data_IF_618923888258
#
_entry.id   IF_618923888258
#
_cell.length_a   1.000
_cell.length_b   1.000
_cell.length_c   1.000
_cell.angle_alpha   90.00
_cell.angle_beta   90.00
_cell.angle_gamma   90.00
#
_symmetry.space_group_name_H-M   'P 1'
#
loop_
_entity.id
_entity.type
_entity.pdbx_description
1 polymer ?
#
# COMPACT_ATOMS: atom_id res chain seq x y z
N UNK A 1 -15.40 -21.67 1.09
CA UNK A 1 -14.17 -20.96 0.82
C UNK A 1 -13.63 -21.00 2.43
N UNK A 2 -12.33 -21.75 2.68
CA UNK A 2 -12.13 -21.45 4.04
C UNK A 2 -11.68 -20.08 4.01
N UNK A 3 -11.40 -19.31 5.06
CA UNK A 3 -11.11 -18.50 5.59
C UNK A 3 -9.53 -18.39 5.36
N UNK A 4 -9.12 -17.24 3.93
CA UNK A 4 -8.12 -17.13 3.66
C UNK A 4 -7.29 -16.28 4.65
N UNK A 5 -5.66 -17.05 4.81
CA UNK A 5 -4.62 -16.27 5.56
C UNK A 5 -3.47 -15.44 4.78
N UNK A 6 -3.65 -14.50 5.14
CA UNK A 6 -2.53 -13.49 4.81
C UNK A 6 -1.10 -13.69 5.52
N UNK A 7 0.01 -13.93 4.84
CA UNK A 7 1.52 -14.01 5.36
C UNK A 7 1.89 -12.69 4.93
N UNK A 8 2.65 -11.70 6.02
CA UNK A 8 2.73 -10.50 5.99
C UNK A 8 4.20 -10.42 6.52
N UNK A 9 5.22 -9.38 6.17
CA UNK A 9 6.37 -9.23 6.32
C UNK A 9 5.98 -7.60 7.82
N UNK A 10 7.18 -7.49 8.41
CA UNK A 10 7.14 -6.32 9.37
C UNK A 10 6.60 -5.17 8.79
N UNK A 11 5.87 -4.93 9.32
CA UNK A 11 4.68 -3.68 9.11
C UNK A 11 5.39 -2.49 9.07
N UNK A 12 6.42 -1.96 9.30
CA UNK A 12 6.94 -1.09 9.74
C UNK A 12 7.91 -0.61 8.21
N UNK A 13 8.07 -1.56 7.33
CA UNK A 13 9.30 -1.63 6.57
C UNK A 13 8.47 -2.43 5.18
N UNK A 14 7.52 -3.08 5.28
CA UNK A 14 7.23 -4.02 4.07
C UNK A 14 5.67 -3.43 3.61
N UNK A 15 6.25 -2.27 2.54
CA UNK A 15 5.06 -1.57 2.02
C UNK A 15 4.14 -2.65 0.69
N UNK A 16 4.96 -3.43 0.27
CA UNK A 16 4.09 -4.68 -0.32
C UNK A 16 3.13 -5.52 0.34
N UNK A 17 3.63 -5.92 1.89
CA UNK A 17 2.17 -6.51 2.82
C UNK A 17 1.38 -5.50 3.06
N UNK A 18 1.67 -4.30 3.07
CA UNK A 18 0.58 -3.15 3.52
C UNK A 18 -0.58 -3.33 2.31
N UNK A 19 -0.12 -3.26 1.12
CA UNK A 19 -0.99 -3.09 -0.44
C UNK A 19 -2.28 -4.34 -0.09
N UNK A 20 -1.35 -5.82 0.77
CA UNK A 20 -2.44 -6.59 0.54
C UNK A 20 -3.44 -6.53 1.81
N UNK A 21 -2.63 -5.81 2.83
CA UNK A 21 -3.29 -6.01 4.27
C UNK A 21 -4.45 -5.20 4.02
N UNK A 22 -4.25 -3.75 3.56
CA UNK A 22 -5.59 -2.24 3.36
C UNK A 22 -6.33 -3.09 2.73
N UNK A 23 -6.06 -3.59 1.35
CA UNK A 23 -7.16 -4.34 0.38
C UNK A 23 -7.89 -4.94 0.85
N UNK A 24 -7.65 -6.14 1.38
CA UNK A 24 -8.18 -6.89 2.31
C UNK A 24 -9.49 -6.56 3.46
N UNK A 25 -8.88 -5.58 3.97
CA UNK A 25 -9.50 -4.59 5.27
C UNK A 25 -10.55 -3.78 4.55
N UNK A 26 -10.16 -2.67 3.57
CA UNK A 26 -10.90 -1.71 3.14
C UNK A 26 -12.23 -2.10 2.52
N UNK A 27 -12.06 -3.61 1.36
CA UNK A 27 -12.97 -4.39 0.71
C UNK A 27 -13.62 -5.72 1.60
N UNK A 28 -13.70 -5.36 2.89
CA UNK A 28 -14.71 -6.47 4.01
C UNK A 28 -14.29 -7.89 3.50
N UNK A 29 -12.88 -8.13 3.29
CA UNK A 29 -12.54 -9.20 3.60
C UNK A 29 -12.36 -9.84 4.45
N UNK A 30 -12.53 -10.98 4.93
CA UNK A 30 -12.66 -11.46 6.31
C UNK A 30 -11.20 -12.38 6.21
N UNK A 31 -10.07 -12.16 6.86
CA UNK A 31 -8.48 -12.92 6.86
C UNK A 31 -8.08 -13.01 8.11
N UNK A 32 -7.08 -14.06 8.36
CA UNK A 32 -6.35 -14.40 9.39
C UNK A 32 -4.53 -13.96 8.85
N UNK A 33 -4.29 -13.17 9.58
CA UNK A 33 -2.76 -12.59 9.49
C UNK A 33 -2.03 -13.50 10.29
N UNK A 34 -0.61 -13.78 9.09
CA UNK A 34 0.74 -14.17 9.67
C UNK A 34 1.73 -13.22 9.69
N UNK A 35 2.45 -12.74 10.80
CA UNK A 35 3.45 -12.06 10.59
C UNK A 35 5.07 -12.47 10.42
N UNK A 36 5.89 -12.96 9.54
CA UNK A 36 6.76 -13.07 9.55
C UNK A 36 8.14 -11.84 9.53
N UNK A 37 9.30 -11.71 10.38
CA UNK A 37 10.42 -11.14 10.39
C UNK A 37 11.01 -11.32 9.17
N UNK A 38 10.92 -10.06 8.38
CA UNK A 38 11.78 -10.11 6.82
C UNK A 38 13.52 -10.01 7.24
N UNK A 39 14.14 -10.47 6.09
CA UNK A 39 15.65 -11.19 6.47
C UNK A 39 15.70 -12.11 7.27
N UNK A 40 14.88 -12.47 8.28
CA UNK A 40 15.20 -13.54 9.01
C UNK A 40 15.39 -14.82 8.86
N UNK A 41 16.32 -15.86 9.05
CA UNK A 41 15.94 -17.08 8.56
C UNK A 41 14.65 -17.72 9.04
N UNK A 42 13.93 -17.75 10.05
CA UNK A 42 13.04 -18.13 10.66
C UNK A 42 12.09 -17.91 9.66
N UNK A 43 11.76 -16.94 9.07
CA UNK A 43 10.70 -16.80 7.88
C UNK A 43 10.57 -17.75 7.16
N UNK A 44 11.99 -18.30 6.46
CA UNK A 44 12.09 -19.22 5.20
C UNK A 44 11.42 -20.28 4.99
N UNK A 45 10.98 -21.37 6.30
CA UNK A 45 10.20 -22.36 6.41
C UNK A 45 9.01 -21.84 5.66
N UNK A 46 8.18 -20.92 6.48
CA UNK A 46 6.72 -20.56 6.48
C UNK A 46 6.59 -20.30 4.97
N UNK A 47 7.86 -19.18 4.61
CA UNK A 47 7.50 -18.87 3.25
C UNK A 47 7.94 -19.82 1.62
N UNK A 48 8.79 -20.78 1.78
CA UNK A 48 8.07 -22.24 1.28
C UNK A 48 7.84 -22.70 1.56
N UNK A 49 6.90 -23.38 1.90
CA UNK A 49 5.69 -23.93 2.83
C UNK A 49 4.79 -23.37 1.62
N UNK A 50 4.23 -22.05 1.47
CA UNK A 50 3.29 -21.46 0.86
C UNK A 50 3.63 -20.65 -0.48
N UNK A 51 4.68 -20.12 -0.83
CA UNK A 51 4.97 -19.40 -2.16
C UNK A 51 6.10 -20.10 -2.72
N UNK A 52 6.20 -19.76 -4.15
CA UNK A 52 7.26 -20.33 -4.67
C UNK A 52 8.50 -19.09 -4.84
N UNK A 53 8.35 -17.90 -4.33
CA UNK A 53 8.94 -16.53 -4.77
C UNK A 53 9.98 -16.84 -3.11
N UNK A 54 9.37 -17.08 -2.27
CA UNK A 54 10.25 -16.51 -1.49
C UNK A 54 9.54 -15.16 -0.70
N UNK A 55 8.83 -14.84 -0.83
CA UNK A 55 8.51 -13.40 -0.81
C UNK A 55 7.37 -12.83 -0.16
N UNK A 56 6.74 -12.08 0.54
CA UNK A 56 5.82 -11.59 0.91
C UNK A 56 4.82 -10.60 0.21
N UNK A 57 3.55 -9.60 0.33
CA UNK A 57 2.58 -11.09 0.16
C UNK A 57 2.13 -12.28 -0.09
N UNK A 58 2.11 -13.12 0.69
CA UNK A 58 1.01 -14.16 -0.15
C UNK A 58 -0.18 -14.70 0.57
N UNK A 59 -1.26 -14.26 -0.54
CA UNK A 59 -2.56 -14.80 0.30
C UNK A 59 -2.98 -16.21 0.20
N UNK A 60 -3.58 -17.15 0.88
CA UNK A 60 -3.33 -18.81 1.12
C UNK A 60 -4.72 -19.06 1.58
N UNK A 61 -5.35 -19.61 0.78
CA UNK A 61 -6.85 -20.78 1.33
C UNK A 61 -6.86 -22.13 0.61
N UNK A 62 -7.94 -22.57 1.23
CA UNK A 62 -8.80 -23.79 0.75
C UNK A 62 -9.79 -23.62 0.04
N UNK A 63 -9.74 -24.28 -1.39
CA UNK A 63 -10.90 -24.36 -2.30
C UNK A 63 -11.17 -25.96 -2.47
N UNK A 64 -12.08 -26.64 -1.82
CA UNK A 64 -12.65 -27.78 -1.61
C UNK A 64 -11.22 -28.31 -1.33
N UNK A 65 -10.36 -29.66 -1.94
CA UNK A 65 -9.70 -30.23 -1.48
C UNK A 65 -8.06 -29.31 -2.03
N UNK A 66 -8.49 -28.48 -2.81
CA UNK A 66 -6.91 -27.52 -3.60
C UNK A 66 -6.10 -26.60 -2.19
N UNK A 67 -5.38 -26.55 -2.70
CA UNK A 67 -4.60 -25.27 -1.29
C UNK A 67 -4.60 -24.21 -2.81
N UNK A 68 -5.22 -23.15 -2.57
CA UNK A 68 -4.86 -21.48 -3.73
C UNK A 68 -3.99 -20.96 -2.86
N UNK A 69 -2.79 -20.86 -3.96
CA UNK A 69 -1.88 -19.52 -3.09
C UNK A 69 -1.88 -17.92 -4.38
N UNK A 70 -1.75 -17.35 -3.83
CA UNK A 70 -1.97 -15.68 -4.79
C UNK A 70 -0.68 -14.63 -4.33
N UNK A 71 0.30 -14.85 -4.44
CA UNK A 71 1.63 -14.23 -4.43
C UNK A 71 1.42 -12.61 -5.05
N UNK A 72 2.05 -11.89 -5.13
CA UNK A 72 2.01 -10.72 -5.86
C UNK A 72 0.89 -10.04 -5.14
N UNK A 73 1.08 -8.42 -5.43
CA UNK A 73 -0.31 -7.70 -4.51
C UNK A 73 -0.97 -7.04 -5.82
N UNK A 74 -0.99 -7.14 -6.77
CA UNK A 74 -1.44 -6.87 -7.79
C UNK A 74 -2.39 -8.10 -8.29
N UNK A 75 -1.75 -9.54 -8.77
CA UNK A 75 -2.46 -10.75 -8.90
C UNK A 75 -3.82 -10.65 -7.62
N UNK A 76 -3.21 -10.46 -6.31
CA UNK A 76 -3.72 -10.57 -5.16
C UNK A 76 -5.15 -9.41 -5.40
N UNK A 77 -4.56 -8.26 -5.52
CA UNK A 77 -5.87 -7.60 -5.56
C UNK A 77 -6.71 -7.76 -6.97
N UNK A 78 -6.68 -8.21 -8.14
CA UNK A 78 -7.02 -8.82 -9.19
C UNK A 78 -7.77 -9.78 -9.11
N UNK A 79 -7.56 -10.68 -8.25
CA UNK A 79 -7.88 -12.49 -7.15
C UNK A 79 -9.40 -12.20 -6.42
N UNK A 80 -9.00 -11.18 -5.36
CA UNK A 80 -9.73 -10.26 -4.65
C UNK A 80 -10.82 -9.85 -5.27
N UNK A 81 -10.77 -8.68 -6.02
CA UNK A 81 -11.73 -8.18 -6.93
C UNK A 81 -12.56 -9.38 -7.15
N UNK A 82 -12.41 -10.51 -7.85
CA UNK A 82 -13.13 -11.27 -8.37
C UNK A 82 -13.95 -12.33 -7.68
N UNK A 83 -13.19 -12.87 -6.55
CA UNK A 83 -14.18 -13.93 -5.54
C UNK A 83 -14.07 -13.73 -4.35
N UNK A 84 -13.19 -12.58 -4.04
CA UNK A 84 -13.44 -12.16 -2.56
C UNK A 84 -14.11 -11.10 -2.07
N UNK A 85 -14.89 -10.42 -2.67
CA UNK A 85 -15.66 -8.90 -2.33
C UNK A 85 -16.58 -8.88 -3.58
N UNK A 86 -17.97 -8.14 -2.56
CA UNK A 86 -19.17 -7.68 -3.82
C UNK A 86 -18.45 -6.62 -4.38
N UNK A 87 -17.49 -5.28 -3.46
CA UNK A 87 -17.24 -4.40 -4.04
C UNK A 87 -16.72 -4.26 -5.10
N UNK A 88 -16.64 -3.82 -6.59
CA UNK A 88 -15.60 -3.73 -7.30
C UNK A 88 -14.11 -2.67 -7.31
N UNK A 89 -12.91 -3.34 -6.45
CA UNK A 89 -11.69 -2.49 -6.17
C UNK A 89 -11.53 -1.43 -7.00
N UNK A 90 -11.72 -1.55 -7.90
CA UNK A 90 -11.55 -0.20 -9.09
C UNK A 90 -12.04 0.35 -9.06
N UNK A 91 -13.29 0.84 -8.52
CA UNK A 91 -14.29 2.34 -9.00
C UNK A 91 -14.94 2.13 -7.06
N UNK A 92 -14.94 1.51 -6.26
CA UNK A 92 -15.28 1.19 -5.27
C UNK A 92 -16.60 1.40 -4.41
N UNK A 93 -17.39 0.72 -5.64
CA UNK A 93 -18.76 0.74 -5.78
C UNK A 93 -19.16 -0.79 -5.50
N UNK A 94 -20.33 -0.86 -5.04
CA UNK A 94 -20.62 -2.34 -5.05
C UNK A 94 -20.83 -3.12 -7.01
N UNK A 95 -21.23 -4.25 -6.82
CA UNK A 95 -20.79 -4.72 -8.01
C UNK A 95 -22.26 -4.42 -8.60
N UNK A 96 -23.18 -5.10 -7.97
CA UNK A 96 -25.26 -4.99 -7.70
C UNK A 96 -25.28 -3.54 -8.44
N UNK A 97 -24.54 -2.66 -7.63
CA UNK A 97 -25.32 -0.93 -7.92
C UNK A 97 -24.84 -0.91 -9.13
N UNK A 98 -24.09 -1.43 -9.99
CA UNK A 98 -23.34 -0.66 -11.19
C UNK A 98 -24.75 -0.38 -12.56
N UNK A 99 -25.05 0.44 -13.19
CA UNK A 99 -26.20 0.62 -14.31
C UNK A 99 -25.20 0.84 -15.42
N UNK A 100 -26.27 0.64 -16.37
CA UNK A 100 -25.53 0.99 -18.24
C UNK A 100 -24.83 2.34 -18.37
N UNK A 101 -25.54 3.89 -17.56
CA UNK A 101 -25.14 5.25 -17.55
C UNK A 101 -23.84 5.32 -16.88
N UNK A 102 -23.36 4.75 -15.63
CA UNK A 102 -22.40 4.96 -14.84
C UNK A 102 -21.53 3.63 -15.28
N UNK A 103 -21.10 2.88 -16.22
CA UNK A 103 -20.82 2.13 -16.56
C UNK A 103 -20.02 2.43 -17.11
N UNK A 104 -20.16 3.84 -18.31
CA UNK A 104 -18.76 4.74 -19.05
C UNK A 104 -17.96 4.83 -18.51
N UNK A 105 -18.56 5.92 -17.25
CA UNK A 105 -17.72 7.01 -16.47
C UNK A 105 -16.55 6.03 -15.64
N UNK A 106 -17.11 4.97 -15.37
CA UNK A 106 -17.25 3.47 -13.94
C UNK A 106 -15.86 2.76 -14.96
N UNK A 107 -16.32 2.41 -16.25
CA UNK A 107 -14.75 1.95 -16.92
C UNK A 107 -13.57 2.80 -17.29
N UNK A 108 -13.78 4.14 -17.81
CA UNK A 108 -12.94 4.98 -17.99
C UNK A 108 -12.24 5.24 -16.42
N UNK A 109 -12.50 5.20 -15.49
CA UNK A 109 -12.10 5.75 -14.14
C UNK A 109 -11.49 4.25 -13.82
N UNK A 110 -11.79 3.02 -13.94
CA UNK A 110 -11.18 1.65 -13.73
C UNK A 110 -10.00 1.43 -14.43
N UNK A 111 -9.90 2.15 -15.97
CA UNK A 111 -8.89 1.75 -16.88
C UNK A 111 -7.96 2.56 -16.55
N UNK A 112 -8.24 3.81 -15.99
CA UNK A 112 -6.92 4.66 -15.33
C UNK A 112 -6.73 4.32 -14.56
N UNK A 113 -7.39 3.73 -12.96
CA UNK A 113 -7.43 3.06 -11.80
C UNK A 113 -5.85 1.92 -11.77
N UNK A 114 -6.75 1.30 -13.16
CA UNK A 114 -5.41 0.13 -13.21
C UNK A 114 -4.28 0.65 -13.65
N UNK A 115 -4.22 1.45 -14.71
CA UNK A 115 -3.22 1.48 -15.36
C UNK A 115 -1.85 3.01 -14.23
N UNK A 116 -2.54 3.81 -13.42
CA UNK A 116 -1.82 4.00 -12.29
C UNK A 116 -1.10 3.20 -11.51
N UNK A 117 -2.30 2.12 -11.02
CA UNK A 117 -1.78 0.93 -10.40
C UNK A 117 0.07 0.01 -11.10
N UNK A 118 -0.90 -0.43 -12.32
CA UNK A 118 0.61 -1.03 -13.55
C UNK A 118 1.90 -0.01 -12.54
N UNK A 119 1.71 1.41 -13.05
CA UNK A 119 2.47 1.91 -12.87
C UNK A 119 3.52 2.30 -11.65
N UNK A 120 2.71 2.16 -10.51
CA UNK A 120 3.47 1.80 -9.07
C UNK A 120 4.03 0.93 -8.83
N UNK A 121 2.76 -0.17 -9.56
CA UNK A 121 3.52 -1.39 -9.15
C UNK A 121 4.80 -2.09 -10.01
N UNK A 122 5.22 -1.49 -11.47
CA UNK A 122 6.18 -2.01 -12.19
C UNK A 122 7.47 -0.86 -12.52
N UNK A 123 6.93 0.40 -12.35
CA UNK A 123 7.56 1.49 -12.24
C UNK A 123 8.24 2.47 -11.19
N UNK A 124 8.28 3.58 -10.98
CA UNK A 124 8.63 4.59 -10.09
C UNK A 124 9.84 4.10 -9.14
N UNK A 125 11.11 3.66 -9.49
CA UNK A 125 12.23 3.14 -9.03
C UNK A 125 12.94 3.88 -8.23
N UNK A 126 13.03 5.15 -8.50
CA UNK A 126 13.73 6.12 -7.53
C UNK A 126 13.04 6.60 -6.52
N UNK A 127 11.78 6.47 -6.32
CA UNK A 127 11.40 6.91 -5.27
C UNK A 127 11.34 5.94 -4.25
N UNK A 128 11.65 4.32 -4.52
CA UNK A 128 10.93 3.00 -4.16
C UNK A 128 12.66 2.39 -3.42
N UNK A 129 13.63 3.15 -4.14
CA UNK A 129 14.78 2.78 -3.80
C UNK A 129 15.50 3.74 -2.28
N UNK A 130 15.26 5.54 -2.74
CA UNK A 130 15.74 6.34 -1.76
C UNK A 130 15.01 6.38 -0.97
N UNK A 131 13.43 6.41 -0.54
CA UNK A 131 12.65 6.52 0.29
C UNK A 131 12.12 5.12 0.31
N UNK A 132 12.70 3.94 1.22
CA UNK A 132 12.06 2.72 1.72
C UNK A 132 10.88 3.33 2.96
N UNK A 133 10.29 2.36 2.74
CA UNK A 133 9.08 2.51 4.04
C UNK A 133 9.46 2.39 5.45
N UNK A 134 9.88 3.61 6.23
CA UNK A 134 10.31 3.09 7.64
C UNK A 134 8.99 4.03 8.38
N UNK A 135 8.05 3.64 9.28
CA UNK A 135 6.99 4.33 9.68
C UNK A 135 7.06 4.88 10.73
N UNK A 136 8.41 4.65 11.31
CA UNK A 136 8.70 4.86 13.21
C UNK A 136 9.43 6.66 12.38
N UNK A 137 10.01 6.47 11.11
CA UNK A 137 11.11 7.44 11.43
C UNK A 137 10.52 8.71 10.75
N UNK A 138 11.24 9.72 11.25
CA UNK A 138 11.42 11.15 10.24
C UNK A 138 12.59 11.08 9.69
N UNK A 139 13.36 11.33 8.49
CA UNK A 139 14.35 11.14 8.06
C UNK A 139 14.88 11.86 7.19
N UNK A 140 16.05 12.18 6.79
CA UNK A 140 16.82 13.75 5.88
C UNK A 140 17.20 12.95 4.47
N UNK A 141 16.96 12.73 3.85
CA UNK A 141 17.98 12.52 2.25
C UNK A 141 18.31 13.33 1.77
N UNK A 142 18.85 12.81 0.76
CA UNK A 142 19.41 13.88 -0.32
C UNK A 142 18.65 13.01 -1.90
N UNK A 143 17.51 13.45 -2.29
CA UNK A 143 17.01 12.71 -3.36
C UNK A 143 17.85 12.84 -4.71
N UNK A 144 17.99 12.31 -5.46
CA UNK A 144 18.83 12.29 -6.69
C UNK A 144 17.48 12.40 -7.90
N UNK A 145 18.21 12.95 -8.97
CA UNK A 145 16.46 13.44 -9.92
C UNK A 145 15.75 12.58 -10.42
N UNK A 146 16.25 11.57 -10.35
CA UNK A 146 15.24 10.20 -10.52
C UNK A 146 13.93 10.04 -9.67
N UNK A 147 14.39 10.09 -8.04
CA UNK A 147 13.51 10.20 -7.19
C UNK A 147 12.81 11.17 -7.21
N UNK A 148 13.05 12.80 -7.60
CA UNK A 148 12.34 13.81 -7.86
C UNK A 148 11.73 13.71 -8.83
N UNK A 149 11.55 13.48 -9.75
CA UNK A 149 11.07 13.05 -10.75
C UNK A 149 9.37 11.82 -11.05
N UNK A 150 9.91 10.81 -9.93
CA UNK A 150 8.73 10.41 -9.80
C UNK A 150 7.91 10.57 -8.63
N UNK A 151 8.61 12.04 -8.04
CA UNK A 151 7.46 12.91 -6.84
C UNK A 151 6.74 13.66 -7.78
N UNK A 152 7.26 13.92 -8.79
CA UNK A 152 6.77 14.84 -9.57
C UNK A 152 5.31 13.96 -10.53
N UNK A 153 5.81 13.33 -10.77
CA UNK A 153 4.95 11.98 -11.22
C UNK A 153 3.74 11.53 -10.53
N UNK A 154 4.09 11.15 -9.33
CA UNK A 154 2.80 11.08 -8.17
C UNK A 154 2.31 12.31 -8.04
N UNK A 155 2.84 13.36 -8.02
CA UNK A 155 1.57 14.84 -7.54
C UNK A 155 0.76 14.87 -9.08
N UNK A 156 1.27 14.92 -10.13
CA UNK A 156 0.71 14.57 -11.53
C UNK A 156 -0.47 13.51 -11.68
N UNK A 157 -0.51 12.29 -11.31
CA UNK A 157 -1.48 11.21 -10.86
C UNK A 157 -2.54 11.59 -9.84
N UNK A 158 -2.10 12.20 -8.73
CA UNK A 158 -2.72 12.92 -7.63
C UNK A 158 -3.81 14.05 -7.97
N UNK A 159 -3.20 14.98 -9.20
CA UNK A 159 -3.86 16.27 -9.21
C UNK A 159 -4.89 15.72 -10.43
N UNK A 160 -4.38 14.47 -11.22
CA UNK A 160 -5.31 14.72 -12.30
C UNK A 160 -6.60 13.52 -12.12
N UNK A 161 -6.26 12.88 -10.75
CA UNK A 161 -7.32 11.82 -9.91
C UNK A 161 -8.02 12.59 -9.20
N UNK A 162 -7.71 14.00 -8.48
CA UNK A 162 -8.32 14.61 -7.84
C UNK A 162 -9.36 15.85 -8.08
N UNK A 163 -9.04 16.35 -9.45
CA UNK A 163 -9.73 17.15 -10.19
C UNK A 163 -11.05 17.34 -9.82
N UNK A 164 -11.55 18.74 -10.08
CA UNK A 164 -12.87 18.41 -9.41
C UNK A 164 -14.05 17.48 -8.19
N UNK A 165 -12.73 16.95 -7.16
CA UNK A 165 -13.32 16.35 -6.29
C UNK A 165 -13.66 17.37 -4.75
N UNK A 166 -14.11 16.55 -4.03
CA UNK A 166 -14.49 17.53 -2.39
C UNK A 166 -12.89 17.04 -1.75
N UNK A 167 -12.63 17.58 -0.68
CA UNK A 167 -11.15 17.99 -0.39
C UNK A 167 -10.55 16.58 0.43
N UNK A 168 -11.99 15.91 1.14
CA UNK A 168 -11.99 14.89 1.79
C UNK A 168 -11.81 13.36 0.71
N UNK A 169 -11.93 14.06 -0.37
CA UNK A 169 -12.26 12.42 -1.16
C UNK A 169 -10.69 11.39 -1.34
N UNK A 170 -11.02 10.21 -1.55
CA UNK A 170 -10.24 9.43 -1.98
C UNK A 170 -9.95 9.41 -3.73
N UNK A 171 -8.30 9.18 -4.12
CA UNK A 171 -8.31 9.51 -6.05
C UNK A 171 -9.43 9.25 -6.49
N UNK A 172 -10.13 8.29 -6.58
CA UNK A 172 -11.43 8.58 -7.30
C UNK A 172 -12.75 8.76 -6.96
N UNK A 173 -12.86 9.32 -5.46
CA UNK A 173 -14.08 9.77 -4.90
C UNK A 173 -13.88 8.71 -3.70
N UNK A 174 -14.58 7.49 -4.29
CA UNK A 174 -14.48 5.87 -3.41
C UNK A 174 -13.65 6.12 -3.48
N UNK A 175 -13.16 5.36 -1.78
CA UNK A 175 -11.68 3.75 -1.90
C UNK A 175 -11.60 3.18 -2.89
N UNK A 176 -10.52 3.19 -3.50
CA UNK A 176 -10.20 1.89 -4.70
C UNK A 176 -8.81 1.49 -4.48
N UNK A 177 -8.91 0.21 -5.54
CA UNK A 177 -7.21 0.06 -5.13
C UNK A 177 -6.20 1.01 -5.26
N UNK A 178 -6.63 2.53 -6.34
CA UNK A 178 -5.02 3.29 -6.59
C UNK A 178 -4.89 3.69 -4.82
N UNK A 179 -5.50 3.92 -3.74
CA UNK A 179 -5.71 4.25 -2.63
C UNK A 179 -5.10 3.32 -2.04
N UNK A 180 -5.16 1.75 -2.45
CA UNK A 180 -3.94 1.08 -1.87
C UNK A 180 -2.48 0.84 -2.09
N UNK A 181 -2.40 1.12 -3.48
CA UNK A 181 -0.94 1.18 -4.17
C UNK A 181 -0.02 2.09 -3.66
N UNK A 182 -0.89 3.48 -3.86
CA UNK A 182 -0.09 4.52 -3.27
C UNK A 182 -0.32 5.01 -1.33
N UNK A 183 -0.94 4.02 -0.56
CA UNK A 183 -0.74 4.35 0.41
C UNK A 183 0.86 3.83 1.03
N UNK A 184 1.78 3.33 0.87
CA UNK A 184 3.05 3.36 0.98
C UNK A 184 4.12 4.83 0.25
N UNK A 185 3.60 5.12 -0.48
CA UNK A 185 4.04 6.45 -0.82
C UNK A 185 3.50 7.82 -0.25
N UNK A 186 2.27 7.61 0.64
CA UNK A 186 2.08 8.70 1.50
C UNK A 186 3.09 8.48 2.83
N UNK A 187 2.90 7.57 3.15
CA UNK A 187 3.87 6.84 4.39
C UNK A 187 5.47 7.59 3.87
N UNK A 188 6.09 7.00 2.93
CA UNK A 188 7.19 7.74 2.46
C UNK A 188 7.63 9.30 2.45
N UNK A 189 6.59 9.42 1.91
CA UNK A 189 6.24 11.04 1.83
C UNK A 189 6.23 11.97 3.27
N UNK A 190 5.44 10.91 4.06
CA UNK A 190 5.30 11.62 6.10
C UNK A 190 6.55 11.61 6.07
N UNK A 191 7.28 10.22 6.21
CA UNK A 191 8.86 9.88 6.89
C UNK A 191 9.90 10.81 6.13
N UNK A 192 10.13 11.42 4.38
CA UNK A 192 10.85 11.88 4.40
C UNK A 192 11.05 13.70 3.19
N UNK A 193 10.06 13.75 3.15
CA UNK A 193 9.81 14.99 2.87
C UNK A 193 10.08 16.29 2.87
N UNK A 194 9.07 16.25 4.50
CA UNK A 194 9.60 17.83 5.53
C UNK A 194 11.10 17.60 5.73
N UNK A 195 11.83 16.40 6.29
CA UNK A 195 12.80 16.76 6.87
C UNK A 195 13.92 16.42 5.51
N UNK A 196 13.45 16.41 4.37
CA UNK A 196 14.48 16.80 3.10
C UNK A 196 14.10 17.85 2.28
N UNK A 197 13.42 19.30 2.52
CA UNK A 197 13.09 20.01 2.20
C UNK A 197 12.28 20.07 0.86
N UNK A 198 11.72 18.82 0.57
CA UNK A 198 10.85 18.56 -0.62
C UNK A 198 9.33 19.13 -0.17
N UNK A 199 9.28 20.18 -0.65
CA UNK A 199 7.98 21.04 -1.25
C UNK A 199 6.88 19.88 -1.87
N UNK A 200 5.75 19.58 -0.89
CA UNK A 200 4.64 19.09 -1.82
C UNK A 200 3.58 19.51 -1.95
N UNK A 201 2.68 19.61 -3.11
CA UNK A 201 1.53 20.62 -3.49
C UNK A 201 0.59 20.58 -2.86
N UNK A 202 0.03 21.22 -2.58
CA UNK A 202 -1.26 21.63 -1.61
C UNK A 202 -2.04 20.42 -1.59
N UNK A 203 -2.35 20.09 -3.21
CA UNK A 203 -3.26 18.95 -3.10
C UNK A 203 -2.90 17.82 -2.99
N UNK A 204 -1.52 17.30 -2.98
CA UNK A 204 -0.84 16.14 -2.33
C UNK A 204 -0.49 16.39 -1.30
N UNK A 205 -0.27 17.01 -0.34
CA UNK A 205 -0.51 17.41 0.96
C UNK A 205 -2.06 17.16 1.82
N UNK A 206 -3.23 17.39 0.88
CA UNK A 206 -4.42 17.24 1.38
C UNK A 206 -4.60 15.71 1.10
N UNK A 207 -4.53 15.39 -0.03
CA UNK A 207 -4.85 13.82 -0.01
C UNK A 207 -3.09 12.45 1.04
N UNK A 208 -2.53 13.22 1.44
CA UNK A 208 -1.54 12.53 2.41
C UNK A 208 -2.75 12.56 3.19
N UNK A 209 -2.96 13.95 3.85
CA UNK A 209 -3.84 14.08 5.18
C UNK A 209 -5.06 13.32 5.12
N UNK A 210 -5.69 12.95 4.24
CA UNK A 210 -6.54 11.93 3.89
C UNK A 210 -6.23 10.63 3.80
N UNK A 211 -5.66 10.17 3.41
CA UNK A 211 -4.82 8.95 3.82
C UNK A 211 -4.35 8.43 5.02
N UNK A 212 -3.79 9.59 5.60
CA UNK A 212 -3.47 9.34 6.98
C UNK A 212 -4.67 9.56 8.37
N UNK A 213 -5.99 9.75 7.89
CA UNK A 213 -7.01 9.79 8.37
C UNK A 213 -7.81 8.08 8.34
N UNK A 214 -7.56 7.76 6.83
CA UNK A 214 -8.40 6.09 6.77
C UNK A 214 -8.02 5.45 8.26
N UNK A 215 -8.87 4.51 8.89
CA UNK A 215 -8.66 3.97 10.26
C UNK A 215 -7.75 2.63 9.77
N UNK A 216 -7.84 2.18 8.66
CA UNK A 216 -7.20 0.97 8.34
C UNK A 216 -5.48 1.77 8.34
N UNK A 217 -4.85 2.36 8.01
CA UNK A 217 -3.57 3.39 7.52
C UNK A 217 -3.44 3.60 9.15
N UNK A 218 -4.42 4.30 10.06
CA UNK A 218 -3.89 4.08 11.38
C UNK A 218 -3.51 3.14 12.35
N UNK A 219 -4.43 1.81 11.89
CA UNK A 219 -4.18 0.77 12.71
C UNK A 219 -3.24 0.13 12.20
N UNK A 220 -2.21 0.09 11.36
CA UNK A 220 -1.34 -0.05 10.53
C UNK A 220 -0.03 0.65 10.73
N UNK A 221 -0.19 2.07 11.02
CA UNK A 221 0.64 2.62 11.47
C UNK A 221 1.02 2.43 13.18
N UNK A 222 -0.36 2.11 13.91
CA UNK A 222 -0.05 1.96 15.40
C UNK A 222 0.77 0.49 15.93
N UNK A 223 0.30 -0.80 14.82
CA UNK A 223 0.73 -1.65 14.83
C UNK A 223 2.60 -1.72 14.48
N UNK A 224 2.92 -1.13 13.71
CA UNK A 224 4.56 -0.90 13.35
C UNK A 224 4.80 -0.30 14.15
N UNK A 225 4.44 1.07 15.17
CA UNK A 225 5.09 1.49 15.97
C UNK A 225 5.52 0.37 17.44
N UNK A 226 4.72 -0.32 17.24
CA UNK A 226 5.50 -1.40 18.54
C UNK A 226 6.98 -1.98 17.88
N UNK A 227 6.65 -2.28 16.37
CA UNK A 227 7.74 -3.34 16.24
C UNK A 227 9.04 -2.92 16.45
N UNK A 228 9.81 -4.16 16.60
CA UNK A 228 11.56 -3.52 17.38
C UNK A 228 12.52 -4.07 16.24
N UNK A 229 11.92 -4.98 15.56
CA UNK A 229 13.04 -5.07 14.51
C UNK A 229 13.67 -4.05 13.60
N UNK A 230 15.08 -4.20 13.60
CA UNK A 230 15.50 -2.70 12.68
C UNK A 230 16.22 -3.99 10.95
N UNK A 231 15.93 -3.30 10.00
CA UNK A 231 16.04 -3.78 8.49
C UNK A 231 17.58 -2.09 8.09
N UNK A 232 18.34 -2.53 8.78
CA UNK A 232 19.55 -1.43 8.35
C UNK A 232 19.49 -1.44 6.60
N UNK A 233 19.18 -1.50 5.64
CA UNK A 233 18.95 -1.21 4.33
C UNK A 233 18.03 -0.67 4.18
N UNK A 234 16.68 -0.44 5.17
CA UNK A 234 15.48 0.67 4.80
C UNK A 234 15.69 1.31 5.64
N UNK A 235 17.15 1.68 6.67
CA UNK A 235 17.21 2.88 7.81
C UNK A 235 17.80 3.86 6.54
N UNK A 236 17.16 4.69 5.77
CA UNK A 236 17.93 5.49 4.77
C UNK A 236 17.68 6.96 5.38
N UNK A 237 18.95 7.83 5.32
CA UNK A 237 18.82 8.96 5.44
C UNK A 237 19.69 8.88 7.03
N UNK A 238 19.59 10.64 7.25
CA UNK A 238 19.60 10.82 8.67
C UNK A 238 18.22 10.86 9.65
N UNK A 239 18.08 9.57 10.31
CA UNK A 239 17.32 9.83 11.48
C UNK A 239 17.54 10.89 12.07
N UNK A 240 16.52 11.66 11.84
CA UNK A 240 16.09 13.08 12.33
C UNK A 240 15.26 12.83 13.57
N UNK A 241 14.27 11.86 13.77
CA UNK A 241 13.92 11.69 15.13
C UNK A 241 12.92 10.05 14.66
N UNK A 242 12.59 9.41 16.00
CA UNK A 242 11.84 8.31 15.86
C UNK A 242 10.67 8.37 16.87
N UNK A 243 9.77 7.61 16.23
CA UNK A 243 7.96 7.29 16.66
C UNK A 243 8.10 5.79 17.61
N UNK A 244 7.19 5.59 18.66
CA UNK A 244 6.73 4.36 18.85
C UNK A 244 7.73 3.59 19.94
N UNK A 245 8.03 2.48 19.92
CA UNK A 245 8.34 1.90 21.27
C UNK A 245 10.27 2.07 21.27
N UNK A 246 10.70 2.74 20.25
CA UNK A 246 11.87 3.14 19.56
C UNK A 246 12.21 4.48 20.33
N UNK A 247 11.06 4.97 20.41
CA UNK A 247 11.37 6.54 20.50
C UNK A 247 12.09 7.42 21.56
N UNK A 248 12.35 6.15 22.61
CA UNK A 248 12.42 6.36 24.33
C UNK A 248 14.04 5.45 24.10
N UNK A 249 14.55 5.46 23.23
CA UNK A 249 16.28 4.51 23.47
C UNK A 249 17.15 6.22 22.61
#
# INVERSE_FOLDING_TARGET
>A
MQKPLLIIGNKNYSSWSLRAWLLLKAFNVDFDEQLIELFDPSARPILEAHSPTGKVPVLVYGEGNEKVTVWDTLAIAMYVNEYFTDINIWTGINKPDTNAQTDHQNRINSAYCQSIIAEMHSGLSGIRNEMPMNIRATAKIQPSSACLSDIARIEAIFADCLKGRSTNSYLFGHFTAADVFFAPVVLRLQTYADASNITLQPLTKQYCQTMLNNPHIKAWIQAALQETRMIEEDEAGEVVSLSGILSAK
#
